data_IF_527984423650
#
_entry.id   IF_527984423650
#
_cell.length_a   1.000
_cell.length_b   1.000
_cell.length_c   1.000
_cell.angle_alpha   90.00
_cell.angle_beta   90.00
_cell.angle_gamma   90.00
#
_symmetry.space_group_name_H-M   'P 1'
#
loop_
_entity.id
_entity.type
_entity.pdbx_description
1 polymer ?
#
# COMPACT_ATOMS: atom_id res chain seq x y z
N UNK A 1 -12.65 -6.22 35.06
CA UNK A 1 -11.90 -5.13 34.79
C UNK A 1 -11.89 -4.94 33.34
N UNK A 2 -11.31 -3.33 33.46
CA UNK A 2 -11.33 -2.56 32.65
C UNK A 2 -10.31 -2.59 31.24
N UNK A 3 -10.96 -2.36 30.35
CA UNK A 3 -9.92 -2.79 28.88
C UNK A 3 -8.63 -2.01 29.11
N UNK A 4 -7.78 -2.05 28.60
CA UNK A 4 -6.44 -1.01 28.59
C UNK A 4 -7.01 0.31 27.36
N UNK A 5 -7.05 1.54 27.88
CA UNK A 5 -7.05 2.28 26.87
C UNK A 5 -6.00 2.62 26.56
N UNK A 6 -5.64 3.26 25.17
CA UNK A 6 -4.52 3.70 24.62
C UNK A 6 -5.00 5.14 24.24
N UNK A 7 -4.25 6.51 24.60
CA UNK A 7 -5.05 7.17 24.15
C UNK A 7 -3.62 7.91 23.21
N UNK A 8 -4.06 8.09 22.05
CA UNK A 8 -3.17 8.39 20.76
C UNK A 8 -3.90 10.22 20.30
N UNK A 9 -2.66 10.97 20.99
CA UNK A 9 -3.23 12.49 20.49
C UNK A 9 -2.37 12.99 19.13
N UNK A 10 -3.27 13.36 18.20
CA UNK A 10 -3.20 13.91 17.37
C UNK A 10 -1.79 14.62 17.21
N UNK A 11 -0.73 14.89 16.60
CA UNK A 11 0.15 16.34 16.68
C UNK A 11 -0.65 17.09 16.02
N UNK A 12 -1.95 17.61 15.49
CA UNK A 12 -2.53 18.55 15.58
C UNK A 12 -3.32 18.17 14.06
N UNK A 13 -3.85 19.78 13.34
CA UNK A 13 -4.32 19.51 11.94
C UNK A 13 -2.98 19.71 11.10
N UNK A 14 -2.58 19.13 10.36
CA UNK A 14 -1.54 19.86 9.18
C UNK A 14 -2.67 20.58 8.16
N UNK A 15 -1.86 21.87 8.20
CA UNK A 15 -2.53 22.98 7.55
C UNK A 15 -2.93 22.25 6.01
N UNK A 16 -3.88 22.30 5.46
CA UNK A 16 -4.39 21.81 4.31
C UNK A 16 -3.05 22.76 3.20
N UNK A 17 -2.05 21.97 2.56
CA UNK A 17 -0.96 22.84 1.54
C UNK A 17 -1.91 23.55 1.03
N UNK A 18 -1.91 24.77 0.91
CA UNK A 18 -2.33 25.72 -0.37
C UNK A 18 -1.38 26.01 -1.39
N UNK A 19 -1.87 26.46 -2.47
CA UNK A 19 -1.03 26.92 -3.96
C UNK A 19 -1.80 25.36 -5.25
N UNK A 20 -0.57 25.68 -5.91
CA UNK A 20 -1.16 24.93 -7.57
C UNK A 20 0.46 23.87 -7.82
N UNK A 21 -0.20 22.86 -8.28
CA UNK A 21 0.82 21.77 -9.11
C UNK A 21 0.36 21.97 -10.41
N UNK A 22 1.22 21.76 -11.72
CA UNK A 22 0.46 21.52 -12.93
C UNK A 22 -0.18 22.47 -13.13
N UNK A 23 -0.23 23.90 -12.87
CA UNK A 23 -1.58 24.37 -13.22
C UNK A 23 -2.52 24.34 -12.42
N UNK A 24 -3.31 23.36 -11.45
CA UNK A 24 -4.14 23.61 -10.62
C UNK A 24 -4.04 23.43 -9.52
N UNK A 25 -4.88 23.87 -9.11
CA UNK A 25 -5.11 23.77 -7.27
C UNK A 25 -4.81 22.79 -6.42
N UNK A 26 -4.05 22.86 -5.59
CA UNK A 26 -3.98 21.43 -5.08
C UNK A 26 -5.61 20.83 -4.30
N UNK A 27 -6.18 21.50 -3.87
CA UNK A 27 -7.53 21.04 -3.42
C UNK A 27 -8.22 20.54 -4.66
N UNK A 28 -8.29 20.88 -6.19
CA UNK A 28 -8.19 20.51 -7.15
C UNK A 28 -8.08 19.34 -7.45
N UNK A 29 -6.75 18.91 -7.38
CA UNK A 29 -6.01 17.74 -7.45
C UNK A 29 -6.67 16.35 -6.04
N UNK A 30 -6.88 16.88 -5.32
CA UNK A 30 -7.10 16.38 -4.35
C UNK A 30 -8.71 16.00 -4.31
N UNK A 31 -9.67 16.30 -4.69
CA UNK A 31 -11.00 16.19 -5.11
C UNK A 31 -10.88 15.24 -6.11
N UNK A 32 -10.42 15.94 -6.97
CA UNK A 32 -10.46 14.58 -8.60
C UNK A 32 -9.70 13.01 -7.88
N UNK A 33 -8.88 13.13 -7.37
CA UNK A 33 -8.17 12.11 -7.00
C UNK A 33 -9.29 11.21 -6.54
N UNK A 34 -9.54 12.15 -5.34
CA UNK A 34 -10.30 10.85 -4.48
C UNK A 34 -11.84 10.78 -4.96
N UNK A 35 -12.00 11.53 -5.88
CA UNK A 35 -13.34 10.67 -6.51
C UNK A 35 -13.02 10.04 -7.55
N UNK A 36 -11.73 9.82 -8.15
CA UNK A 36 -10.83 8.63 -9.26
C UNK A 36 -11.29 7.51 -8.77
N UNK A 37 -10.58 7.51 -7.21
CA UNK A 37 -10.40 6.30 -6.55
C UNK A 37 -11.08 5.82 -5.82
N UNK A 38 -12.43 6.21 -6.06
CA UNK A 38 -13.48 6.07 -5.09
C UNK A 38 -13.45 6.18 -3.28
N UNK A 39 -12.82 7.23 -2.72
CA UNK A 39 -12.70 7.72 -1.54
C UNK A 39 -14.01 7.79 -1.38
N UNK A 40 -14.84 7.55 -0.46
CA UNK A 40 -15.52 8.87 0.22
C UNK A 40 -15.33 9.89 1.03
N UNK A 41 -15.72 11.11 0.68
CA UNK A 41 -15.40 12.35 1.04
C UNK A 41 -16.92 12.92 1.70
N UNK A 42 -16.64 13.23 2.99
CA UNK A 42 -17.97 13.55 3.37
C UNK A 42 -17.38 15.36 4.01
N UNK A 43 -18.09 16.08 3.58
CA UNK A 43 -17.68 17.98 3.60
C UNK A 43 -17.52 17.65 5.12
N UNK A 44 -16.35 18.68 5.29
CA UNK A 44 -15.97 19.06 6.52
C UNK A 44 -15.49 18.00 7.60
N UNK A 45 -15.55 16.70 7.08
CA UNK A 45 -14.93 15.34 7.64
C UNK A 45 -13.54 15.19 7.47
N UNK A 46 -12.81 14.77 7.58
CA UNK A 46 -11.22 13.94 7.79
C UNK A 46 -11.32 12.99 6.77
N UNK A 47 -10.33 12.90 5.95
CA UNK A 47 -9.51 11.90 4.98
C UNK A 47 -8.39 11.54 5.57
N UNK A 48 -7.86 10.81 6.22
CA UNK A 48 -6.75 9.78 6.76
C UNK A 48 -6.01 8.75 6.46
N UNK A 49 -4.90 8.71 5.67
CA UNK A 49 -4.93 7.46 5.21
C UNK A 49 -3.39 6.68 5.80
N UNK A 50 -3.14 5.38 5.55
CA UNK A 50 -1.91 4.78 5.89
C UNK A 50 -1.78 3.77 4.96
N UNK A 51 -0.52 3.53 4.85
CA UNK A 51 0.02 2.89 3.22
C UNK A 51 0.55 1.41 3.99
N UNK A 52 0.35 0.15 3.42
CA UNK A 52 1.08 -0.90 3.51
C UNK A 52 1.50 -2.09 2.42
N UNK A 53 2.65 -2.61 2.30
CA UNK A 53 2.37 -3.81 1.61
C UNK A 53 1.60 -4.80 1.96
N UNK A 54 1.06 -5.56 0.83
CA UNK A 54 0.30 -6.42 1.39
C UNK A 54 1.09 -7.92 1.96
N UNK A 55 0.12 -8.00 3.35
CA UNK A 55 1.26 -8.42 4.09
C UNK A 55 0.21 -9.19 5.29
N UNK A 56 0.12 -10.46 5.53
CA UNK A 56 -0.41 -10.78 5.94
C UNK A 56 -0.06 -10.55 8.18
N UNK A 57 -0.67 -10.17 8.39
CA UNK A 57 -0.50 -9.66 10.04
C UNK A 57 0.69 -9.54 10.54
N UNK A 58 0.94 -8.08 11.18
CA UNK A 58 2.18 -8.08 12.29
C UNK A 58 1.53 -6.85 12.83
N UNK A 59 2.36 -6.01 14.08
CA UNK A 59 1.86 -5.30 15.02
C UNK A 59 1.90 -3.68 14.49
N UNK A 60 2.55 -3.56 13.31
CA UNK A 60 2.47 -2.49 12.53
C UNK A 60 1.70 -2.26 11.48
N UNK A 61 0.98 -2.67 10.77
CA UNK A 61 -0.59 -2.94 10.08
C UNK A 61 -1.54 -2.44 11.11
N UNK A 62 -1.57 -3.22 12.24
CA UNK A 62 -2.73 -2.51 13.20
C UNK A 62 -2.61 -1.85 13.82
N UNK A 63 -1.70 -1.51 14.11
CA UNK A 63 -0.94 0.67 14.24
C UNK A 63 -1.13 1.54 13.70
N UNK A 64 -1.02 1.12 12.33
CA UNK A 64 -1.52 2.05 11.12
C UNK A 64 -3.03 2.26 10.79
N UNK A 65 -3.63 1.20 11.55
CA UNK A 65 -5.14 1.21 11.19
C UNK A 65 -5.47 1.92 12.56
N UNK A 66 -4.78 1.79 13.64
CA UNK A 66 -5.70 2.37 14.84
C UNK A 66 -5.21 4.04 14.77
N UNK A 67 -3.68 4.22 14.98
CA UNK A 67 -3.77 5.33 14.54
C UNK A 67 -4.66 6.42 13.33
N UNK A 68 -4.46 5.71 12.07
CA UNK A 68 -5.12 6.54 11.13
C UNK A 68 -6.61 6.74 11.43
N UNK A 69 -7.41 5.48 12.45
CA UNK A 69 -8.67 6.16 12.91
C UNK A 69 -8.75 6.89 13.66
N UNK A 70 -7.55 6.90 14.51
CA UNK A 70 -8.01 8.09 16.10
C UNK A 70 -7.36 9.23 15.36
N UNK A 71 -7.29 9.45 14.05
CA UNK A 71 -6.41 10.65 13.75
C UNK A 71 -7.92 11.37 12.93
N UNK A 72 -8.91 10.27 12.12
CA UNK A 72 -9.65 10.36 11.17
C UNK A 72 -10.68 10.67 12.19
N UNK A 73 -11.09 10.07 13.53
CA UNK A 73 -12.27 10.12 14.14
C UNK A 73 -13.48 9.33 14.22
N UNK A 74 -14.58 9.80 14.77
CA UNK A 74 -15.22 8.89 14.30
C UNK A 74 -15.88 8.56 12.97
N UNK A 75 -16.71 9.66 12.60
CA UNK A 75 -17.24 10.24 11.39
C UNK A 75 -15.95 10.39 10.21
N UNK A 76 -14.86 10.77 10.32
CA UNK A 76 -13.71 10.78 9.01
C UNK A 76 -13.52 9.22 8.35
N UNK A 77 -13.16 9.39 7.39
CA UNK A 77 -12.86 8.57 6.39
C UNK A 77 -11.71 7.64 6.40
N UNK A 78 -11.26 6.62 6.93
CA UNK A 78 -10.44 6.00 6.85
C UNK A 78 -9.63 5.59 5.15
N UNK A 79 -8.46 5.54 4.70
CA UNK A 79 -7.89 5.34 4.11
C UNK A 79 -6.67 4.35 3.93
N UNK A 80 -6.76 2.84 3.25
CA UNK A 80 -5.67 2.03 3.43
C UNK A 80 -5.28 1.74 2.60
N UNK A 81 -3.84 2.31 1.80
CA UNK A 81 -3.20 2.19 0.65
C UNK A 81 -2.48 0.57 0.31
N UNK A 82 -2.69 0.01 -0.63
CA UNK A 82 -2.26 -0.88 -0.39
C UNK A 82 -1.30 -1.34 -1.29
N UNK A 83 -0.02 -1.26 -1.38
CA UNK A 83 1.20 -1.02 -1.90
C UNK A 83 1.34 -2.64 -2.87
N UNK A 84 0.59 -3.18 -3.67
CA UNK A 84 0.35 -4.16 -4.31
C UNK A 84 1.34 -4.29 -5.80
N UNK A 85 2.17 -2.99 -5.95
CA UNK A 85 3.65 -4.12 -7.14
C UNK A 85 4.69 -4.36 -6.05
N UNK A 86 4.62 -4.08 -4.79
CA UNK A 86 5.72 -4.41 -4.35
C UNK A 86 6.02 -6.33 -4.42
N UNK A 87 7.41 -6.69 -4.23
CA UNK A 87 7.74 -7.94 -4.65
C UNK A 87 7.94 -8.32 -3.23
N UNK A 88 6.80 -8.88 -2.68
CA UNK A 88 6.49 -9.80 -1.44
C UNK A 88 5.24 -10.81 -1.44
N UNK A 89 5.48 -11.63 -0.59
CA UNK A 89 4.32 -12.62 -0.51
C UNK A 89 3.25 -12.16 0.17
N UNK A 90 1.96 -12.03 0.00
CA UNK A 90 0.76 -11.75 0.70
C UNK A 90 0.00 -13.22 1.49
N UNK A 91 0.37 -14.06 0.75
CA UNK A 91 0.16 -15.42 2.00
C UNK A 91 0.98 -15.61 3.22
N UNK A 92 2.23 -15.43 3.70
CA UNK A 92 3.27 -15.62 4.23
C UNK A 92 2.59 -14.71 5.86
N UNK A 93 2.73 -15.54 6.56
CA UNK A 93 2.55 -15.43 8.14
C UNK A 93 4.16 -16.30 9.37
N UNK A 94 4.49 -14.79 10.02
CA UNK A 94 5.23 -15.48 10.88
C UNK A 94 4.09 -16.19 12.38
N UNK A 95 4.35 -17.70 12.74
CA UNK A 95 3.12 -18.30 13.66
C UNK A 95 4.47 -18.41 14.72
N UNK A 96 3.56 -17.85 16.13
CA UNK A 96 4.73 -18.48 17.19
C UNK A 96 4.13 -19.83 17.73
N UNK A 97 5.14 -20.92 17.57
CA UNK A 97 4.76 -22.27 18.03
C UNK A 97 5.85 -22.48 19.36
N UNK A 98 5.02 -23.47 19.89
CA UNK A 98 5.96 -24.55 21.21
C UNK A 98 7.25 -25.16 20.44
N UNK A 99 8.03 -25.54 20.66
CA UNK A 99 9.46 -26.20 20.02
C UNK A 99 10.58 -26.27 21.57
N UNK A 100 10.25 -27.83 21.96
CA UNK A 100 10.81 -28.01 23.11
C UNK A 100 10.67 -27.44 24.38
N UNK A 101 9.47 -27.02 24.26
CA UNK A 101 8.82 -26.07 26.03
C UNK A 101 9.62 -25.16 25.63
N UNK A 102 10.07 -24.79 24.69
CA UNK A 102 10.24 -23.05 24.29
C UNK A 102 9.43 -22.08 23.35
N UNK A 103 9.54 -21.08 23.29
CA UNK A 103 8.72 -19.84 22.16
C UNK A 103 9.26 -20.34 21.24
N UNK A 104 9.26 -20.19 20.11
CA UNK A 104 9.78 -20.46 19.05
C UNK A 104 8.83 -19.55 17.61
N UNK A 105 9.19 -19.74 16.67
CA UNK A 105 8.65 -19.07 15.45
C UNK A 105 8.76 -20.33 14.14
N UNK A 106 7.95 -20.53 13.77
CA UNK A 106 7.54 -20.99 12.40
C UNK A 106 6.93 -20.10 11.26
N UNK A 107 7.29 -20.33 9.78
CA UNK A 107 5.95 -19.53 8.60
C UNK A 107 5.06 -20.41 7.94
N UNK A 108 3.61 -19.67 8.41
CA UNK A 108 2.87 -20.74 7.55
C UNK A 108 2.40 -19.84 6.26
N UNK A 109 2.11 -20.83 5.39
CA UNK A 109 2.05 -20.07 4.30
C UNK A 109 0.65 -20.77 3.96
N UNK A 110 -0.75 -19.30 3.91
CA UNK A 110 -1.93 -19.80 3.08
C UNK A 110 -1.88 -20.32 1.84
N UNK A 111 -1.08 -19.62 1.04
CA UNK A 111 -1.43 -19.49 -0.75
C UNK A 111 0.06 -20.84 -1.23
N UNK A 112 0.19 -20.86 -1.99
CA UNK A 112 1.25 -21.01 -3.45
C UNK A 112 2.20 -19.99 -2.88
N UNK A 113 3.67 -20.85 -2.59
CA UNK A 113 5.04 -19.92 -2.88
C UNK A 113 5.32 -18.59 -3.96
N UNK A 114 5.59 -17.60 -3.88
CA UNK A 114 5.87 -16.80 -5.03
C UNK A 114 7.32 -16.24 -4.72
N UNK A 115 8.09 -16.04 -6.06
CA UNK A 115 9.47 -15.57 -5.85
C UNK A 115 9.94 -14.13 -6.55
N UNK A 116 9.22 -13.08 -6.53
CA UNK A 116 9.87 -11.88 -6.63
C UNK A 116 9.02 -11.09 -7.75
N UNK A 117 7.87 -11.54 -7.95
CA UNK A 117 6.78 -11.20 -8.74
C UNK A 117 5.97 -10.17 -7.63
N UNK A 118 5.41 -8.91 -8.58
CA UNK A 118 4.68 -8.16 -7.64
C UNK A 118 3.45 -8.40 -6.96
N UNK A 119 2.66 -8.35 -6.26
CA UNK A 119 1.49 -9.46 -5.15
C UNK A 119 0.48 -8.97 -5.90
N UNK A 120 0.00 -7.96 -7.12
CA UNK A 120 -0.95 -7.63 -7.95
C UNK A 120 -0.99 -8.79 -8.80
N UNK A 121 0.28 -9.22 -9.58
CA UNK A 121 0.34 -9.90 -10.10
C UNK A 121 0.43 -11.27 -9.75
N UNK A 122 -0.06 -11.67 -8.87
CA UNK A 122 -0.20 -12.90 -7.99
C UNK A 122 -1.79 -13.30 -7.94
N UNK A 123 -2.36 -14.65 -8.55
CA UNK A 123 -3.83 -14.79 -8.34
C UNK A 123 -4.16 -14.74 -6.99
N UNK A 124 -5.49 -14.79 -6.71
CA UNK A 124 -6.12 -15.01 -5.08
C UNK A 124 -5.66 -16.78 -5.15
N UNK A 125 -6.07 -17.06 -3.99
CA UNK A 125 -5.55 -18.35 -3.49
C UNK A 125 -7.04 -18.77 -2.76
N UNK A 126 -7.00 -20.28 -2.30
CA UNK A 126 -7.56 -20.86 -1.60
C UNK A 126 -6.73 -20.96 -0.14
N UNK A 127 -6.96 -20.39 0.99
CA UNK A 127 -5.91 -20.75 1.66
C UNK A 127 -6.28 -21.83 2.42
N UNK A 128 -4.70 -22.32 2.95
CA UNK A 128 -4.61 -23.72 3.90
C UNK A 128 -4.26 -23.46 5.24
N UNK A 129 -5.11 -24.34 5.65
CA UNK A 129 -5.25 -24.21 7.55
C UNK A 129 -3.63 -24.51 8.22
N UNK A 130 -3.07 -23.73 8.73
CA UNK A 130 -1.80 -23.98 9.54
C UNK A 130 -2.34 -25.32 10.48
N UNK A 131 -1.45 -26.56 10.56
CA UNK A 131 -1.21 -27.84 11.09
C UNK A 131 -0.57 -28.15 12.03
N UNK A 132 0.19 -27.27 12.71
CA UNK A 132 1.55 -27.36 13.39
C UNK A 132 0.55 -27.27 14.77
N UNK A 133 1.59 -27.40 16.19
CA UNK A 133 1.03 -27.09 17.49
C UNK A 133 1.52 -25.19 17.76
N UNK A 134 0.87 -24.11 18.06
CA UNK A 134 1.22 -23.09 18.23
C UNK A 134 1.30 -22.92 19.36
N UNK A 135 1.98 -21.59 19.68
CA UNK A 135 2.26 -21.58 21.34
C UNK A 135 1.65 -21.61 22.82
N UNK A 136 0.11 -20.88 21.63
CA UNK A 136 -1.21 -20.54 22.72
C UNK A 136 -2.49 -20.83 21.81
N UNK A 137 -3.32 -21.04 22.73
CA UNK A 137 -4.83 -21.81 21.81
C UNK A 137 -5.06 -20.53 20.90
N UNK A 138 -4.83 -18.72 21.65
CA UNK A 138 -5.13 -17.71 20.90
C UNK A 138 -4.10 -17.59 19.39
N UNK A 139 -3.09 -17.56 19.25
CA UNK A 139 -2.83 -18.43 18.17
C UNK A 139 -3.54 -19.16 17.18
N UNK A 140 -3.90 -20.46 17.52
CA UNK A 140 -4.59 -21.21 16.63
C UNK A 140 -5.99 -20.01 16.58
N UNK A 141 -6.70 -20.14 17.22
CA UNK A 141 -8.26 -19.37 16.92
C UNK A 141 -7.48 -17.76 15.81
N UNK A 142 -6.98 -17.15 16.20
CA UNK A 142 -6.17 -16.19 15.13
C UNK A 142 -5.83 -16.78 13.98
N UNK A 143 -5.47 -18.23 13.49
CA UNK A 143 -5.07 -18.74 12.15
C UNK A 143 -6.24 -18.90 11.66
N UNK A 144 -7.27 -19.70 12.49
CA UNK A 144 -8.31 -20.10 11.74
C UNK A 144 -9.32 -18.84 11.16
N UNK A 145 -9.48 -17.76 12.04
CA UNK A 145 -10.06 -16.63 11.65
C UNK A 145 -9.25 -15.81 10.58
N UNK A 146 -7.98 -16.19 10.41
CA UNK A 146 -7.40 -15.33 9.51
C UNK A 146 -7.64 -16.47 7.93
N UNK A 147 -7.17 -17.55 8.20
CA UNK A 147 -7.91 -18.71 7.05
C UNK A 147 -9.23 -18.27 6.36
N UNK A 148 -10.56 -18.21 7.43
CA UNK A 148 -11.66 -17.61 7.11
C UNK A 148 -11.96 -16.69 6.61
N UNK A 149 -11.26 -15.43 7.02
CA UNK A 149 -10.93 -14.04 6.38
C UNK A 149 -10.79 -14.07 4.89
N UNK A 150 -9.63 -14.73 4.43
CA UNK A 150 -9.07 -15.04 3.27
C UNK A 150 -9.63 -15.95 2.43
N UNK A 151 -10.56 -16.63 2.74
CA UNK A 151 -10.94 -17.38 1.87
C UNK A 151 -12.63 -16.89 1.37
N UNK A 152 -13.11 -15.76 2.91
CA UNK A 152 -14.39 -15.01 2.51
C UNK A 152 -14.03 -14.16 1.26
N UNK A 153 -12.23 -13.84 1.25
CA UNK A 153 -12.09 -12.84 0.01
C UNK A 153 -11.71 -13.37 -1.24
N UNK A 154 -11.51 -14.09 -1.49
CA UNK A 154 -11.26 -15.23 -2.63
C UNK A 154 -11.58 -14.72 -4.05
N UNK A 155 -12.89 -13.83 -3.75
CA UNK A 155 -13.20 -13.33 -5.25
C UNK A 155 -12.55 -12.48 -5.37
N UNK A 156 -11.78 -11.81 -4.73
CA UNK A 156 -10.46 -10.15 -5.24
C UNK A 156 -9.89 -10.59 -6.72
N UNK A 157 -9.50 -9.68 -6.87
CA UNK A 157 -9.19 -10.01 -8.50
C UNK A 157 -7.36 -10.54 -8.36
N UNK A 158 -6.76 -10.35 -7.02
CA UNK A 158 -5.28 -10.78 -7.54
C UNK A 158 -5.31 -10.93 -5.13
N UNK A 159 -3.56 -11.51 -5.42
CA UNK A 159 -3.76 -11.92 -3.88
C UNK A 159 -3.68 -10.65 -2.92
N UNK A 160 -2.98 -9.66 -3.19
CA UNK A 160 -2.67 -8.22 -3.09
C UNK A 160 -4.31 -8.04 -2.20
N UNK A 161 -5.07 -7.71 -2.61
CA UNK A 161 -6.61 -7.36 -2.57
C UNK A 161 -6.95 -8.66 -2.29
N UNK A 162 -6.75 -9.86 -1.60
CA UNK A 162 -7.16 -10.99 -0.85
C UNK A 162 -6.46 -10.71 0.10
N UNK A 163 -5.28 -10.34 0.10
CA UNK A 163 -4.96 -9.86 1.71
C UNK A 163 -5.82 -8.49 2.43
N UNK A 164 -5.64 -7.83 1.43
CA UNK A 164 -5.76 -6.51 2.04
C UNK A 164 -7.11 -6.18 2.43
N UNK A 165 -8.11 -7.29 2.06
CA UNK A 165 -9.73 -7.32 2.04
C UNK A 165 -9.77 -7.92 3.52
N UNK A 166 -9.06 -8.78 3.64
CA UNK A 166 -9.01 -9.99 4.62
C UNK A 166 -8.63 -9.16 6.18
N UNK A 167 -7.80 -8.36 6.07
CA UNK A 167 -6.79 -7.77 7.05
C UNK A 167 -8.14 -6.33 7.45
N UNK A 168 -8.73 -5.53 6.69
CA UNK A 168 -9.49 -5.10 6.70
C UNK A 168 -11.07 -5.39 7.61
N UNK A 169 -11.17 -6.79 7.13
CA UNK A 169 -12.59 -7.34 7.70
C UNK A 169 -12.44 -7.78 9.57
N UNK A 170 -11.09 -8.16 9.47
CA UNK A 170 -10.23 -8.35 10.48
C UNK A 170 -9.79 -7.42 11.81
N UNK A 171 -9.69 -6.23 11.15
CA UNK A 171 -9.51 -4.99 12.04
C UNK A 171 -10.82 -3.91 12.16
N UNK A 172 -11.59 -4.42 11.37
CA UNK A 172 -13.02 -3.44 11.38
C UNK A 172 -13.64 -3.06 12.75
N UNK A 173 -13.90 -4.25 13.19
CA UNK A 173 -14.08 -4.50 14.91
C UNK A 173 -13.60 -3.00 15.77
N UNK A 174 -12.21 -2.79 15.53
CA UNK A 174 -11.21 -1.58 16.09
C UNK A 174 -11.48 -0.32 15.44
N UNK A 175 -11.42 -0.48 14.01
CA UNK A 175 -10.98 1.03 13.51
C UNK A 175 -11.92 0.98 12.74
N UNK A 176 -13.30 0.65 12.31
CA UNK A 176 -14.29 0.95 11.31
C UNK A 176 -13.95 0.30 10.02
N UNK A 177 -14.75 0.78 8.97
CA UNK A 177 -14.76 0.61 7.73
C UNK A 177 -13.44 1.25 7.33
N UNK A 178 -12.77 0.49 6.27
CA UNK A 178 -11.23 1.27 5.74
C UNK A 178 -11.76 1.58 3.78
N UNK A 179 -11.83 2.34 3.34
CA UNK A 179 -11.70 2.65 2.27
C UNK A 179 -10.12 2.04 1.66
N UNK A 180 -10.26 1.10 1.06
CA UNK A 180 -9.11 0.28 0.27
C UNK A 180 -8.76 0.70 -1.61
N UNK A 181 -7.57 1.03 -1.52
CA UNK A 181 -7.01 2.03 -2.87
C UNK A 181 -5.77 1.25 -3.04
N UNK A 182 -5.62 0.57 -4.47
CA UNK A 182 -4.25 -0.15 -4.84
C UNK A 182 -3.56 1.23 -5.00
N UNK A 183 -2.09 0.59 -4.66
CA UNK A 183 -1.37 1.68 -5.53
C UNK A 183 -0.91 2.11 -6.83
N UNK A 184 -1.27 0.67 -7.45
CA UNK A 184 -1.28 0.97 -8.65
C UNK A 184 -2.27 1.46 -9.78
N UNK A 185 -3.20 2.25 -9.23
CA UNK A 185 -4.64 2.78 -9.49
C UNK A 185 -3.66 4.41 -9.48
N UNK A 186 -2.93 4.68 -8.51
CA UNK A 186 -2.10 5.86 -8.73
C UNK A 186 -2.04 6.73 -9.81
N UNK A 187 -1.52 5.98 -10.87
CA UNK A 187 -1.18 6.41 -12.26
C UNK A 187 -2.71 6.29 -13.53
N UNK A 188 -3.54 5.97 -13.23
CA UNK A 188 -4.48 6.03 -13.46
C UNK A 188 -5.79 7.33 -13.62
N UNK A 189 -5.28 7.89 -12.31
CA UNK A 189 -5.82 8.97 -12.11
C UNK A 189 -5.72 10.63 -12.86
N UNK A 190 -6.29 11.12 -13.15
CA UNK A 190 -6.00 12.56 -13.69
C UNK A 190 -4.81 13.24 -13.16
N UNK A 191 -4.65 13.37 -12.04
CA UNK A 191 -3.40 13.77 -11.92
C UNK A 191 -2.20 12.96 -11.59
N UNK A 192 -2.37 11.65 -12.05
CA UNK A 192 -1.49 10.85 -12.23
C UNK A 192 -1.03 10.56 -13.68
N UNK A 193 -2.03 11.26 -14.60
CA UNK A 193 -1.51 10.96 -16.41
C UNK A 193 -0.56 12.52 -16.42
N UNK A 194 -1.20 13.47 -15.74
CA UNK A 194 -0.64 15.18 -16.19
C UNK A 194 1.06 14.95 -15.74
N UNK A 195 1.34 14.02 -14.40
CA UNK A 195 2.78 14.01 -13.82
C UNK A 195 3.32 12.76 -14.59
N UNK A 196 3.05 12.06 -15.24
CA UNK A 196 3.50 11.45 -16.46
C UNK A 196 3.83 12.08 -17.17
N UNK A 197 3.08 12.81 -18.05
CA UNK A 197 3.29 13.64 -18.88
C UNK A 197 4.31 14.68 -19.23
N UNK A 198 4.47 15.39 -17.62
CA UNK A 198 5.62 16.09 -16.95
C UNK A 198 6.86 15.34 -16.96
N UNK A 199 6.75 14.07 -16.86
CA UNK A 199 7.97 12.86 -16.23
C UNK A 199 8.47 12.93 -18.17
N UNK A 200 7.82 12.69 -19.16
CA UNK A 200 8.01 12.61 -20.28
C UNK A 200 8.16 13.64 -21.10
N UNK A 201 8.29 14.94 -20.51
CA UNK A 201 8.40 16.04 -21.36
C UNK A 201 10.23 16.48 -20.94
N UNK A 202 10.37 16.06 -19.59
CA UNK A 202 11.84 16.06 -18.95
C UNK A 202 12.24 15.28 -17.81
N UNK A 203 12.26 14.10 -18.83
CA UNK A 203 13.00 13.13 -17.98
C UNK A 203 13.84 13.42 -17.32
N UNK A 204 14.87 14.16 -17.83
CA UNK A 204 16.47 14.51 -17.09
C UNK A 204 15.96 15.25 -16.18
N UNK A 205 15.13 16.25 -16.06
CA UNK A 205 14.63 17.22 -14.58
C UNK A 205 13.68 16.77 -13.50
N UNK A 206 13.41 15.49 -13.99
CA UNK A 206 12.68 14.52 -13.12
C UNK A 206 13.67 13.55 -12.34
N UNK A 207 14.54 12.88 -12.95
CA UNK A 207 15.40 12.24 -12.35
C UNK A 207 16.59 13.11 -11.47
N UNK A 208 16.98 14.61 -11.74
CA UNK A 208 17.52 14.94 -11.11
C UNK A 208 16.73 15.54 -9.61
N UNK A 209 15.39 16.10 -10.04
CA UNK A 209 14.70 16.47 -8.94
C UNK A 209 14.67 15.23 -7.56
N UNK A 210 14.53 14.11 -7.84
CA UNK A 210 13.90 12.73 -7.16
C UNK A 210 15.55 13.02 -6.33
N UNK A 211 16.63 12.43 -7.19
CA UNK A 211 17.72 12.82 -6.74
C UNK A 211 18.06 13.84 -5.96
N UNK A 212 17.73 15.08 -6.16
CA UNK A 212 17.48 16.13 -4.87
C UNK A 212 17.05 15.78 -3.72
N UNK A 213 15.76 15.57 -3.77
CA UNK A 213 15.41 14.83 -2.46
C UNK A 213 15.69 14.19 -2.28
N UNK A 214 16.27 13.40 -2.68
CA UNK A 214 16.99 11.90 -1.76
C UNK A 214 18.15 12.21 -1.05
N UNK A 215 18.79 13.26 -1.56
CA UNK A 215 19.90 13.82 -0.75
C UNK A 215 19.37 14.27 0.94
N UNK A 216 18.09 14.42 0.93
CA UNK A 216 17.87 14.95 2.43
C UNK A 216 17.65 13.26 3.14
N UNK A 217 17.03 12.32 2.45
CA UNK A 217 17.16 10.95 3.02
C UNK A 217 17.69 9.89 2.31
N UNK A 218 18.98 9.78 2.49
CA UNK A 218 19.67 9.09 1.56
C UNK A 218 19.01 7.62 1.38
N UNK A 219 18.89 6.68 2.41
CA UNK A 219 18.30 5.87 2.91
C UNK A 219 17.02 4.93 2.16
N UNK A 220 16.25 6.15 1.91
CA UNK A 220 14.92 6.11 2.02
C UNK A 220 14.36 5.39 0.63
N UNK A 221 15.37 5.46 -0.61
CA UNK A 221 15.81 5.01 -2.23
C UNK A 221 16.86 4.61 -2.28
N UNK A 222 17.11 3.94 -3.64
CA UNK A 222 18.22 4.01 -4.66
C UNK A 222 18.28 5.07 -5.29
N UNK A 223 19.29 5.78 -5.79
CA UNK A 223 19.30 7.28 -6.67
C UNK A 223 18.59 6.80 -8.04
N UNK A 224 18.36 7.01 -8.96
CA UNK A 224 17.89 7.46 -10.59
C UNK A 224 18.59 7.50 -11.59
N UNK A 225 18.94 6.44 -12.30
CA UNK A 225 20.46 6.64 -13.21
C UNK A 225 19.40 8.56 -13.99
N UNK A 226 20.61 9.01 -13.96
CA UNK A 226 20.16 10.49 -15.19
C UNK A 226 21.33 10.02 -16.59
N UNK A 227 20.99 11.18 -17.22
CA UNK A 227 21.59 11.37 -18.76
C UNK A 227 20.99 11.13 -19.73
N UNK A 228 21.41 10.64 -20.92
CA UNK A 228 20.25 10.48 -22.46
C UNK A 228 19.01 9.66 -22.01
N UNK A 229 19.31 8.95 -21.62
CA UNK A 229 18.26 7.55 -21.08
C UNK A 229 17.79 7.73 -19.88
N UNK A 230 17.71 9.03 -19.15
CA UNK A 230 16.93 9.04 -17.76
C UNK A 230 16.00 8.22 -17.36
N UNK A 231 16.30 7.40 -16.19
CA UNK A 231 15.32 6.45 -15.56
C UNK A 231 14.55 7.86 -14.37
N UNK A 232 13.32 7.05 -14.64
CA UNK A 232 12.44 7.55 -13.82
C UNK A 232 11.64 7.07 -12.74
N UNK A 233 11.22 7.90 -11.96
CA UNK A 233 10.36 7.42 -10.45
C UNK A 233 9.37 5.89 -10.85
N UNK A 234 9.18 5.63 -11.49
CA UNK A 234 8.24 4.60 -12.18
C UNK A 234 8.90 2.79 -11.99
N UNK A 235 8.26 2.71 -11.92
CA UNK A 235 8.08 0.96 -12.00
C UNK A 235 7.04 0.55 -13.40
N UNK A 236 7.49 -0.65 -14.41
CA UNK A 236 6.66 -1.54 -14.86
C UNK A 236 6.94 -3.20 -14.81
N UNK A 237 5.60 -3.58 -14.97
CA UNK A 237 5.79 -4.97 -14.92
C UNK A 237 6.58 -6.01 -16.36
N UNK A 238 7.18 -6.90 -16.07
CA UNK A 238 8.19 -7.37 -17.11
C UNK A 238 6.94 -8.93 -17.23
N UNK A 239 6.47 -9.99 -18.33
CA UNK A 239 5.45 -11.00 -18.46
C UNK A 239 6.24 -11.77 -17.54
N UNK A 240 6.94 -11.88 -16.47
CA UNK A 240 6.79 -12.94 -15.28
C UNK A 240 6.31 -12.03 -13.67
N UNK A 241 5.47 -10.64 -14.46
CA UNK A 241 5.19 -10.29 -13.43
C UNK A 241 6.33 -9.06 -12.18
N UNK A 242 7.60 -9.70 -12.70
CA UNK A 242 8.58 -8.76 -11.51
C UNK A 242 8.55 -7.15 -12.11
N UNK A 243 8.92 -6.42 -11.32
CA UNK A 243 9.27 -5.04 -11.57
C UNK A 243 10.45 -4.81 -12.24
N UNK A 244 10.21 -4.10 -13.49
CA UNK A 244 11.55 -3.33 -14.28
C UNK A 244 11.25 -1.75 -13.55
N UNK A 245 12.79 -1.20 -14.14
CA UNK A 245 12.74 0.23 -13.99
C UNK A 245 12.14 0.85 -15.23
N UNK A 246 11.60 1.73 -15.04
CA UNK A 246 11.26 2.96 -16.54
C UNK A 246 12.61 3.80 -16.74
N UNK A 247 12.96 4.11 -17.89
CA UNK A 247 13.75 4.32 -18.63
C UNK A 247 12.83 5.70 -19.48
N UNK A 248 13.55 7.07 -19.97
CA UNK A 248 13.22 7.40 -20.81
C UNK A 248 12.95 6.98 -22.22
N UNK A 249 13.70 5.60 -22.95
CA UNK A 249 13.49 4.57 -23.79
C UNK A 249 12.01 4.27 -23.56
N UNK A 250 11.91 3.56 -22.64
CA UNK A 250 10.97 3.02 -22.34
C UNK A 250 9.25 3.94 -22.44
N UNK A 251 9.18 5.75 -22.70
CA UNK A 251 8.07 6.18 -22.92
C UNK A 251 8.25 6.36 -24.45
N UNK A 252 9.05 6.16 -25.44
CA UNK A 252 9.05 6.05 -26.61
C UNK A 252 8.05 5.55 -27.19
N UNK A 253 7.52 5.92 -28.28
CA UNK A 253 6.53 5.26 -29.53
C UNK A 253 6.04 3.86 -29.49
N UNK A 254 5.02 3.65 -29.08
CA UNK A 254 4.74 2.27 -28.86
C UNK A 254 3.46 2.27 -27.39
N UNK A 255 3.03 0.63 -27.43
CA UNK A 255 2.31 0.64 -26.34
C UNK A 255 3.37 0.59 -25.13
N UNK A 256 2.69 1.71 -24.66
CA UNK A 256 3.08 2.35 -23.38
C UNK A 256 2.79 1.29 -21.98
N UNK A 257 3.50 0.34 -21.61
CA UNK A 257 3.47 -0.66 -20.37
C UNK A 257 2.99 -0.19 -18.60
N UNK A 258 2.25 -0.96 -18.48
CA UNK A 258 1.08 -0.31 -17.13
C UNK A 258 2.31 -0.11 -16.17
N UNK A 259 2.54 1.25 -15.97
CA UNK A 259 3.33 2.45 -15.30
C UNK A 259 2.62 1.92 -13.70
N UNK A 260 3.79 2.10 -12.61
CA UNK A 260 3.52 1.99 -11.50
C UNK A 260 4.28 2.92 -10.90
N UNK A 261 4.00 3.66 -9.37
CA UNK A 261 4.46 4.56 -8.86
C UNK A 261 5.56 3.70 -8.14
N UNK A 262 6.74 4.59 -7.70
CA UNK A 262 7.93 4.14 -6.84
C UNK A 262 7.13 4.57 -5.19
N UNK A 263 7.52 4.09 -4.33
CA UNK A 263 7.40 4.23 -3.15
C UNK A 263 7.33 5.63 -2.77
N UNK A 264 8.44 6.45 -3.20
CA UNK A 264 8.19 8.00 -2.69
C UNK A 264 7.04 8.59 -3.52
N UNK A 265 6.75 8.46 -4.92
CA UNK A 265 5.43 9.18 -5.46
C UNK A 265 4.06 8.27 -4.89
N UNK A 266 4.07 7.17 -4.65
CA UNK A 266 3.07 6.84 -3.61
C UNK A 266 2.55 8.06 -2.53
N UNK A 267 3.78 8.47 -1.81
CA UNK A 267 3.93 8.98 -0.61
C UNK A 267 3.39 10.60 -1.51
N UNK A 268 3.55 10.95 -1.86
CA UNK A 268 3.42 12.04 -3.09
C UNK A 268 1.56 11.67 -2.88
N UNK A 269 0.84 11.08 -3.97
CA UNK A 269 -0.13 10.37 -4.02
C UNK A 269 -1.21 10.66 -2.74
N UNK A 270 -0.53 10.09 -1.81
CA UNK A 270 -1.03 9.54 -0.26
C UNK A 270 -1.39 11.15 0.17
N UNK A 271 -1.02 11.89 0.10
CA UNK A 271 -0.95 13.71 0.36
C UNK A 271 -2.41 13.88 -0.33
N UNK A 272 -2.53 13.60 -1.79
CA UNK A 272 -3.61 14.12 -2.40
C UNK A 272 -4.69 13.27 -2.53
N UNK A 273 -4.40 12.10 -2.08
CA UNK A 273 -5.55 10.90 -1.85
C UNK A 273 -6.75 11.74 -0.67
#
# INVERSE_FOLDING_TARGET
>A
MTAPSVQITSAGAIDSPRGSLLGRSISAWRESTRRELGIPVIAGLPVVGAGHQPGFWHPGILAKFVHARAAAGADGTLVHVVVDHDAVDPSLVRVPIRRNGRLAATTHRFGTAHRGEAAMSLPSFSPRRFDGETALASVDAGLARAADALDAARAAPNAARQTADAVASLVRRWCGRAALVAASDFLSTSFGAALVDEMRRDPQRCADAFNRALRLEPRAAAPLRAGRDAELPLWTLADDGRRTRVSRSMLGEGRTPRLLPRAFLVGAFMRLA
#
